data_IF_840609403351
#
_entry.id   IF_840609403351
#
_cell.length_a   1.000
_cell.length_b   1.000
_cell.length_c   1.000
_cell.angle_alpha   90.00
_cell.angle_beta   90.00
_cell.angle_gamma   90.00
#
_symmetry.space_group_name_H-M   'P 1'
#
loop_
_entity.id
_entity.type
_entity.pdbx_description
1 polymer ?
#
# COMPACT_ATOMS: atom_id res chain seq x y z
N UNK A 1 25.81 -17.40 -15.12
CA UNK A 1 24.26 -16.74 -15.18
C UNK A 1 24.30 -16.41 -13.74
N UNK A 2 23.35 -15.14 -13.43
CA UNK A 2 22.49 -14.58 -12.77
C UNK A 2 21.48 -15.19 -12.42
N UNK A 3 21.34 -15.71 -11.42
CA UNK A 3 19.58 -16.75 -10.82
C UNK A 3 18.95 -15.07 -10.73
N UNK A 4 17.88 -15.21 -12.06
CA UNK A 4 16.94 -13.53 -12.32
C UNK A 4 15.85 -14.08 -11.56
N UNK A 5 15.45 -14.62 -10.13
CA UNK A 5 14.18 -15.27 -9.72
C UNK A 5 13.93 -15.46 -8.30
N UNK A 6 15.22 -14.63 -7.75
CA UNK A 6 14.78 -13.97 -6.12
C UNK A 6 14.18 -12.80 -5.84
N UNK A 7 13.03 -13.22 -6.32
CA UNK A 7 11.97 -11.53 -5.57
C UNK A 7 12.24 -12.13 -4.13
N UNK A 8 12.95 -10.93 -2.78
CA UNK A 8 12.83 -11.60 -1.61
C UNK A 8 12.01 -11.31 -0.51
N UNK A 9 10.44 -11.35 -1.78
CA UNK A 9 8.91 -11.27 -0.67
C UNK A 9 9.20 -9.99 -0.24
N UNK A 10 9.66 -8.52 -0.02
CA UNK A 10 9.08 -7.14 0.37
C UNK A 10 8.34 -7.08 -1.18
N UNK A 11 7.33 -5.89 -0.90
CA UNK A 11 6.09 -5.16 -1.74
C UNK A 11 6.31 -4.12 -1.26
N UNK A 12 5.75 -3.02 -2.34
CA UNK A 12 5.05 -1.99 -2.60
C UNK A 12 3.86 -1.99 -2.74
N UNK A 13 2.40 -1.49 -1.78
CA UNK A 13 0.94 -1.60 -2.14
C UNK A 13 1.09 -0.13 -3.16
N UNK A 14 -0.09 -0.07 -3.48
CA UNK A 14 -0.19 0.70 -4.49
C UNK A 14 -1.69 1.21 -3.81
N UNK A 15 -1.66 2.39 -2.77
CA UNK A 15 -2.71 2.68 -2.01
C UNK A 15 -3.41 4.12 -2.60
N UNK A 16 -4.87 3.88 -3.11
CA UNK A 16 -5.65 5.12 -3.65
C UNK A 16 -5.43 5.98 -2.46
N UNK A 17 -5.12 7.40 -2.99
CA UNK A 17 -5.30 8.55 -1.75
C UNK A 17 -6.04 8.65 -1.43
N UNK A 18 -6.31 8.71 -0.01
CA UNK A 18 -7.77 9.34 0.98
C UNK A 18 -7.16 10.70 1.56
N UNK A 19 -7.59 11.93 1.72
CA UNK A 19 -7.39 12.52 2.57
C UNK A 19 -7.66 12.76 4.16
N UNK A 20 -7.91 11.57 4.58
CA UNK A 20 -8.07 11.12 5.99
C UNK A 20 -6.86 10.00 6.76
N UNK A 21 -5.96 10.28 5.35
CA UNK A 21 -4.48 9.92 5.84
C UNK A 21 -4.97 8.41 6.50
N UNK A 22 -5.83 7.76 4.61
CA UNK A 22 -5.59 5.99 5.04
C UNK A 22 -6.29 5.50 6.15
N UNK A 23 -6.83 6.29 6.90
CA UNK A 23 -7.65 6.36 8.28
C UNK A 23 -9.01 6.61 8.75
N UNK A 24 -9.77 7.01 7.56
CA UNK A 24 -11.40 7.02 7.67
C UNK A 24 -11.97 7.43 5.77
N UNK A 25 -12.70 7.39 5.29
CA UNK A 25 -13.55 7.33 4.13
C UNK A 25 -12.69 8.50 3.37
N UNK A 26 -12.92 8.76 2.44
CA UNK A 26 -12.71 10.32 1.73
C UNK A 26 -13.96 10.94 2.13
N UNK A 27 -13.31 12.64 2.36
CA UNK A 27 -14.17 13.32 1.74
C UNK A 27 -15.39 13.36 0.76
N UNK A 28 -16.39 13.66 0.69
CA UNK A 28 -17.56 14.19 -0.50
C UNK A 28 -16.39 14.09 -1.91
N UNK A 29 -15.59 15.02 -1.66
CA UNK A 29 -14.66 16.07 -2.47
C UNK A 29 -14.09 14.70 -3.06
N UNK A 30 -13.08 14.32 -2.34
CA UNK A 30 -11.95 13.40 -2.55
C UNK A 30 -12.90 12.18 -3.39
N UNK A 31 -13.84 11.58 -2.85
CA UNK A 31 -14.71 10.75 -3.33
C UNK A 31 -15.23 10.45 -4.82
N UNK A 32 -16.06 12.01 -4.87
CA UNK A 32 -16.03 11.89 -6.24
C UNK A 32 -15.21 12.15 -7.32
N UNK A 33 -13.96 12.55 -6.96
CA UNK A 33 -12.51 12.53 -7.54
C UNK A 33 -12.50 10.99 -7.97
N UNK A 34 -11.83 10.18 -7.02
CA UNK A 34 -11.76 8.63 -6.95
C UNK A 34 -12.78 7.87 -7.68
N UNK A 35 -14.63 8.13 -7.48
CA UNK A 35 -15.26 7.59 -8.46
C UNK A 35 -15.30 7.83 -9.99
N UNK A 36 -14.44 8.87 -10.17
CA UNK A 36 -14.33 9.24 -11.49
C UNK A 36 -12.77 8.71 -12.31
N UNK A 37 -11.88 8.76 -11.48
CA UNK A 37 -10.56 8.25 -12.09
C UNK A 37 -10.21 7.05 -11.28
N UNK A 38 -10.44 6.04 -11.02
CA UNK A 38 -9.94 4.55 -10.12
C UNK A 38 -11.02 3.68 -10.26
N UNK A 39 -10.83 2.75 -10.90
CA UNK A 39 -11.73 1.69 -11.30
C UNK A 39 -12.88 0.75 -10.08
N UNK A 40 -11.72 0.36 -8.81
CA UNK A 40 -12.51 0.07 -7.73
C UNK A 40 -13.62 1.46 -7.56
N UNK A 41 -13.04 2.18 -7.44
CA UNK A 41 -14.08 3.33 -6.95
C UNK A 41 -15.21 4.05 -7.59
N UNK A 42 -14.94 3.78 -8.82
CA UNK A 42 -15.88 3.69 -9.70
C UNK A 42 -17.28 2.66 -9.78
N UNK A 43 -16.54 1.57 -9.37
CA UNK A 43 -17.68 0.31 -9.26
C UNK A 43 -18.31 0.56 -7.90
N UNK A 44 -17.55 0.75 -7.20
CA UNK A 44 -18.30 1.27 -5.79
C UNK A 44 -19.05 2.54 -5.99
N UNK A 45 -19.25 3.79 -6.67
CA UNK A 45 -19.98 4.49 -6.43
C UNK A 45 -21.56 3.91 -6.90
N UNK A 46 -21.33 2.84 -7.54
CA UNK A 46 -23.28 2.53 -7.93
C UNK A 46 -23.52 1.52 -6.94
N UNK A 47 -22.53 1.23 -5.65
CA UNK A 47 -23.44 0.96 -4.51
C UNK A 47 -24.27 1.84 -3.60
N UNK A 48 -25.36 0.90 -3.09
CA UNK A 48 -26.32 2.00 -2.30
C UNK A 48 -24.96 2.29 -0.58
N UNK A 49 -24.14 1.36 -0.67
CA UNK A 49 -23.51 1.12 1.00
C UNK A 49 -21.89 1.51 0.01
N UNK A 50 -21.61 2.62 0.29
CA UNK A 50 -20.52 3.10 -0.79
C UNK A 50 -19.49 3.61 0.79
N UNK A 51 -18.17 4.12 0.11
CA UNK A 51 -17.49 5.11 1.07
C UNK A 51 -18.13 6.53 1.87
N UNK A 52 -19.23 6.44 0.88
CA UNK A 52 -19.69 8.05 1.53
C UNK A 52 -20.71 7.55 1.90
N UNK A 53 -21.43 6.04 2.11
CA UNK A 53 -22.76 5.78 3.30
C UNK A 53 -22.51 6.64 4.87
N UNK A 54 -23.57 7.13 5.25
CA UNK A 54 -23.10 7.43 6.73
C UNK A 54 -22.67 6.54 7.91
N UNK A 55 -23.09 5.28 7.75
CA UNK A 55 -22.56 3.90 8.66
C UNK A 55 -21.43 4.09 8.82
N UNK A 56 -20.37 4.75 8.01
CA UNK A 56 -18.61 5.19 7.77
C UNK A 56 -18.24 6.09 8.61
N UNK A 57 -19.13 6.94 8.97
CA UNK A 57 -19.11 8.19 9.86
C UNK A 57 -19.12 8.55 11.05
N UNK A 58 -20.42 6.73 11.48
CA UNK A 58 -20.08 6.63 12.77
C UNK A 58 -18.71 6.35 13.54
N UNK A 59 -18.98 6.62 15.21
CA UNK A 59 -17.52 6.59 15.85
C UNK A 59 -17.37 4.84 16.06
N UNK A 60 -16.10 4.14 16.20
CA UNK A 60 -16.36 3.01 16.12
C UNK A 60 -16.20 1.99 14.45
N UNK A 61 -17.96 2.49 13.96
CA UNK A 61 -18.05 1.40 12.84
C UNK A 61 -16.82 1.55 11.83
N UNK A 62 -16.07 2.62 11.72
CA UNK A 62 -14.92 2.02 10.81
C UNK A 62 -13.91 1.57 11.10
N UNK A 63 -13.56 0.08 10.93
CA UNK A 63 -12.52 -0.99 11.48
C UNK A 63 -12.13 -1.46 10.42
N UNK A 64 -11.16 -3.30 11.20
CA UNK A 64 -10.98 -4.12 10.32
C UNK A 64 -12.25 -5.20 9.73
N UNK A 65 -13.31 -5.03 10.19
CA UNK A 65 -14.31 -5.80 9.98
C UNK A 65 -15.09 -5.19 9.23
N UNK A 66 -15.36 -3.84 9.20
CA UNK A 66 -16.37 -3.05 9.08
C UNK A 66 -15.71 -1.92 8.04
N UNK A 67 -15.62 -2.10 6.94
CA UNK A 67 -14.60 -0.71 5.97
C UNK A 67 -15.22 -1.15 4.49
N UNK A 68 -16.10 -0.16 3.61
CA UNK A 68 -16.11 0.32 2.52
C UNK A 68 -14.86 0.12 1.58
N UNK A 69 -13.31 -0.07 1.72
CA UNK A 69 -12.63 -0.31 0.69
C UNK A 69 -11.49 -0.41 1.86
N UNK A 70 -10.27 -1.13 1.26
CA UNK A 70 -9.13 -1.09 2.18
C UNK A 70 -8.40 0.32 2.29
N UNK A 71 -8.37 0.84 1.30
CA UNK A 71 -7.40 2.20 1.47
C UNK A 71 -7.98 2.96 2.51
N UNK A 72 -9.56 3.31 2.69
CA UNK A 72 -9.47 3.93 3.77
C UNK A 72 -9.04 3.66 5.16
N UNK A 73 -8.64 2.27 5.56
CA UNK A 73 -8.06 1.79 6.54
C UNK A 73 -6.61 1.39 6.69
N UNK A 74 -5.95 1.88 5.39
CA UNK A 74 -4.38 0.97 5.40
C UNK A 74 -3.56 1.72 5.95
N UNK A 75 -3.32 3.04 6.59
CA UNK A 75 -2.33 3.50 7.79
C UNK A 75 -3.57 2.80 9.09
N UNK A 76 -4.84 3.25 9.01
CA UNK A 76 -4.98 2.70 10.36
C UNK A 76 -4.42 1.52 10.81
N UNK A 77 -5.04 0.29 10.01
CA UNK A 77 -4.70 -0.85 10.37
C UNK A 77 -3.08 -1.55 10.01
N UNK A 78 -2.60 -0.66 9.20
CA UNK A 78 -1.41 -1.18 8.42
C UNK A 78 -1.49 -2.43 7.91
N UNK A 79 -2.87 -3.03 6.89
CA UNK A 79 -3.29 -3.65 6.17
C UNK A 79 -3.35 -3.44 4.55
N UNK A 80 -3.34 -4.10 4.13
CA UNK A 80 -3.36 -4.33 2.51
C UNK A 80 -4.07 -5.65 1.92
N UNK A 81 -4.97 -4.83 1.13
CA UNK A 81 -5.15 -6.41 0.16
C UNK A 81 -4.88 -5.92 -1.47
N UNK A 82 -4.55 -7.21 -2.14
CA UNK A 82 -4.25 -6.64 -3.38
C UNK A 82 -5.15 -6.68 -4.57
N UNK A 83 -6.65 -7.01 -3.95
CA UNK A 83 -7.76 -6.00 -5.28
C UNK A 83 -7.72 -7.47 -5.73
N UNK A 84 -8.90 -7.75 -6.39
CA UNK A 84 -9.85 -8.28 -7.66
C UNK A 84 -9.49 -7.59 -9.14
N UNK A 85 -9.30 -8.81 -10.29
CA UNK A 85 -9.02 -8.41 -11.46
C UNK A 85 -10.35 -7.42 -11.96
N UNK A 86 -10.28 -6.51 -13.18
CA UNK A 86 -12.06 -5.98 -13.66
C UNK A 86 -11.91 -6.18 -14.98
N UNK A 87 -10.50 -7.31 -15.47
CA UNK A 87 -10.70 -7.19 -16.82
C UNK A 87 -12.01 -8.76 -17.38
N UNK A 88 -12.33 -8.20 -18.41
CA UNK A 88 -13.54 -8.93 -18.86
C UNK A 88 -13.15 -11.01 -19.13
N UNK A 89 -12.28 -10.99 -19.14
CA UNK A 89 -11.46 -12.59 -18.92
C UNK A 89 -11.39 -13.23 -17.35
N UNK A 90 -11.38 -12.34 -16.46
CA UNK A 90 -10.51 -12.76 -15.40
C UNK A 90 -11.23 -12.13 -14.09
N UNK A 91 -12.86 -11.70 -14.23
CA UNK A 91 -13.65 -10.61 -13.42
C UNK A 91 -13.90 -10.85 -12.03
N UNK A 92 -13.70 -10.06 -11.24
CA UNK A 92 -13.80 -10.69 -9.90
C UNK A 92 -13.06 -11.63 -9.17
N UNK A 93 -12.13 -11.73 -10.18
CA UNK A 93 -11.14 -13.38 -9.58
C UNK A 93 -9.81 -12.40 -8.98
N UNK A 94 -9.68 -12.58 -7.42
CA UNK A 94 -8.40 -12.78 -6.42
C UNK A 94 -6.93 -12.40 -7.37
N UNK A 95 -6.53 -11.07 -6.99
CA UNK A 95 -5.10 -11.28 -7.24
C UNK A 95 -4.19 -11.92 -6.66
N UNK A 96 -4.22 -12.88 -7.44
CA UNK A 96 -2.30 -14.09 -6.66
C UNK A 96 -1.37 -13.18 -6.62
N UNK A 97 -0.30 -13.52 -5.15
CA UNK A 97 1.01 -13.16 -5.42
C UNK A 97 1.55 -14.35 -5.19
N UNK A 98 3.26 -14.25 -5.54
CA UNK A 98 3.42 -15.54 -4.97
C UNK A 98 4.67 -15.62 -4.33
N UNK A 99 5.63 -14.17 -4.47
CA UNK A 99 6.68 -13.67 -3.32
C UNK A 99 6.15 -12.80 -1.93
N UNK A 100 5.37 -12.87 -1.90
CA UNK A 100 5.45 -11.51 -0.69
C UNK A 100 5.48 -12.94 0.96
N UNK A 101 6.24 -12.35 1.81
CA UNK A 101 6.30 -13.24 3.12
C UNK A 101 6.18 -12.67 4.28
N UNK A 102 5.71 -13.36 5.12
CA UNK A 102 5.84 -12.78 6.43
C UNK A 102 7.51 -12.49 6.92
N UNK A 103 7.78 -11.39 7.71
CA UNK A 103 9.24 -11.46 7.73
C UNK A 103 9.85 -9.90 7.24
N UNK A 104 9.21 -9.59 5.71
CA UNK A 104 9.76 -9.03 5.36
C UNK A 104 8.70 -7.75 5.21
N UNK A 105 9.46 -6.69 4.10
CA UNK A 105 8.99 -5.26 4.28
C UNK A 105 7.57 -4.90 3.50
N UNK A 106 6.93 -4.09 3.96
CA UNK A 106 5.54 -3.73 3.08
C UNK A 106 6.05 -2.07 2.83
N UNK A 107 5.68 -1.52 2.03
CA UNK A 107 5.99 -0.25 1.58
C UNK A 107 4.67 0.44 1.35
N UNK A 108 3.68 1.16 2.06
CA UNK A 108 2.06 1.69 1.71
C UNK A 108 2.78 3.02 0.77
N UNK A 109 2.35 3.03 -0.59
CA UNK A 109 2.60 3.87 -1.23
C UNK A 109 1.53 4.54 -1.69
N UNK A 110 0.94 6.06 -2.00
CA UNK A 110 -0.04 6.77 -3.17
C UNK A 110 0.55 7.73 -3.94
N UNK A 111 -0.47 8.42 -4.34
CA UNK A 111 -0.41 9.70 -5.30
C UNK A 111 -1.18 10.53 -5.12
N UNK A 112 -1.28 11.98 -4.30
CA UNK A 112 -2.43 12.98 -4.55
C UNK A 112 -3.05 12.86 -6.25
N UNK A 113 -4.65 13.82 -6.12
CA UNK A 113 -4.80 13.75 -6.70
C UNK A 113 -4.48 14.35 -7.90
N UNK A 114 -4.67 14.28 -9.40
CA UNK A 114 -4.17 15.43 -10.33
C UNK A 114 -2.53 15.06 -10.56
N UNK A 115 -1.71 14.47 -9.65
CA UNK A 115 -0.28 14.58 -9.50
C UNK A 115 0.20 13.65 -10.79
N UNK A 116 1.70 13.87 -11.18
CA UNK A 116 2.43 12.82 -12.02
C UNK A 116 2.56 11.55 -10.93
N UNK A 117 3.07 10.52 -11.95
CA UNK A 117 3.17 8.95 -11.16
C UNK A 117 4.60 8.86 -10.81
N UNK A 118 5.09 9.87 -11.16
CA UNK A 118 6.26 10.15 -10.49
C UNK A 118 6.44 11.04 -9.32
N UNK A 119 5.54 11.55 -9.13
CA UNK A 119 5.40 12.53 -7.42
C UNK A 119 4.67 11.04 -6.49
N UNK A 120 4.89 9.83 -7.16
CA UNK A 120 4.48 8.97 -5.64
C UNK A 120 5.10 8.76 -4.69
N UNK A 121 4.23 9.03 -3.41
CA UNK A 121 5.18 8.69 -2.48
C UNK A 121 4.70 7.89 -1.21
N UNK A 122 5.88 7.29 -0.73
CA UNK A 122 6.03 6.06 0.68
C UNK A 122 5.11 6.95 1.71
N UNK A 123 4.25 6.63 2.32
CA UNK A 123 3.45 7.20 3.31
C UNK A 123 3.57 6.14 4.78
N UNK A 124 3.80 5.04 4.66
CA UNK A 124 4.21 3.80 5.36
C UNK A 124 5.39 2.95 4.79
N UNK A 125 6.06 2.59 6.40
CA UNK A 125 7.11 1.44 6.34
C UNK A 125 6.93 0.20 7.34
N UNK A 126 6.43 -0.63 7.07
CA UNK A 126 6.30 -1.96 8.24
C UNK A 126 7.08 -3.25 7.51
N UNK A 127 6.99 -3.98 8.78
CA UNK A 127 7.39 -5.57 8.50
C UNK A 127 6.10 -6.18 8.17
N UNK A 128 6.02 -7.35 7.45
CA UNK A 128 4.33 -7.85 7.58
C UNK A 128 4.98 -8.70 8.61
N UNK A 129 4.30 -8.95 9.43
CA UNK A 129 3.90 -10.13 10.77
C UNK A 129 2.93 -11.27 10.59
N UNK A 130 1.68 -10.63 9.64
CA UNK A 130 0.77 -11.67 9.36
C UNK A 130 0.33 -11.72 7.74
N UNK A 131 0.25 -12.80 7.38
CA UNK A 131 -0.89 -12.88 5.91
C UNK A 131 -1.62 -13.55 6.43
N UNK A 132 -3.40 -13.14 6.02
CA UNK A 132 -4.16 -13.91 6.48
C UNK A 132 -4.91 -14.49 5.30
N UNK A 133 -5.11 -15.56 4.69
CA UNK A 133 -6.18 -15.83 4.02
C UNK A 133 -7.47 -15.59 4.42
N UNK A 134 -8.02 -15.21 3.41
CA UNK A 134 -9.91 -14.68 3.26
C UNK A 134 -10.63 -15.20 2.27
N UNK A 135 -11.58 -15.99 2.84
CA UNK A 135 -12.62 -16.49 1.58
C UNK A 135 -13.59 -15.56 1.27
N UNK A 136 -14.01 -15.09 0.05
CA UNK A 136 -14.99 -14.90 -0.44
C UNK A 136 -15.83 -15.75 -1.55
N UNK A 137 -16.73 -15.29 -1.93
CA UNK A 137 -17.89 -15.73 -2.77
C UNK A 137 -17.06 -16.12 -4.69
N UNK A 138 -15.59 -15.39 -4.77
CA UNK A 138 -15.04 -16.04 -6.22
C UNK A 138 -13.54 -16.49 -5.80
N UNK A 139 -13.08 -17.03 -4.53
CA UNK A 139 -12.42 -17.53 -4.41
C UNK A 139 -11.84 -17.20 -2.50
N UNK A 140 -10.31 -17.55 -2.31
CA UNK A 140 -9.59 -17.11 -1.43
C UNK A 140 -8.40 -15.75 -1.61
N UNK A 141 -8.55 -15.38 -1.19
CA UNK A 141 -7.02 -14.08 -1.30
C UNK A 141 -6.90 -13.50 0.32
N UNK A 142 -5.21 -13.20 0.11
CA UNK A 142 -4.51 -12.61 1.55
C UNK A 142 -5.06 -10.88 1.90
N UNK A 143 -4.27 -11.13 2.96
CA UNK A 143 -4.81 -9.62 3.27
C UNK A 143 -3.42 -9.93 4.45
N UNK A 144 -2.51 -8.95 3.97
CA UNK A 144 -1.27 -8.06 4.86
C UNK A 144 -2.04 -7.29 6.20
N UNK A 145 -0.64 -8.51 7.11
CA UNK A 145 -0.52 -7.06 8.60
C UNK A 145 0.56 -6.79 8.66
N UNK A 146 1.17 -5.48 8.64
CA UNK A 146 2.23 -5.16 9.07
C UNK A 146 2.00 -5.10 11.24
N UNK A 147 3.31 -4.95 11.37
CA UNK A 147 3.48 -4.40 12.73
C UNK A 147 3.22 -3.16 12.95
N UNK A 148 2.13 -2.74 13.45
CA UNK A 148 2.20 -1.30 14.04
C UNK A 148 2.93 -0.49 14.83
N UNK A 149 3.37 -1.79 15.78
CA UNK A 149 4.34 -0.67 16.62
C UNK A 149 5.88 -0.02 16.18
N UNK A 150 6.16 -0.58 15.54
CA UNK A 150 7.19 -0.72 15.05
C UNK A 150 7.37 0.17 13.41
N UNK A 151 6.27 0.10 12.64
CA UNK A 151 6.19 0.84 11.65
C UNK A 151 6.04 2.47 11.68
N UNK A 152 6.86 2.50 10.55
CA UNK A 152 7.23 4.13 10.21
C UNK A 152 5.73 4.97 9.59
N UNK A 153 5.43 5.57 9.81
CA UNK A 153 4.51 6.68 9.36
C UNK A 153 4.54 7.96 9.25
N UNK A 154 4.85 8.35 8.01
CA UNK A 154 5.37 9.70 7.31
C UNK A 154 4.52 10.79 7.50
N UNK A 155 3.79 11.79 8.60
CA UNK A 155 3.36 12.68 8.86
C UNK A 155 3.48 13.82 7.81
N UNK A 156 5.47 13.96 7.49
CA UNK A 156 5.64 15.11 6.75
C UNK A 156 6.75 14.49 6.06
N UNK A 157 7.58 15.21 5.29
CA UNK A 157 9.01 14.19 4.06
C UNK A 157 8.88 13.22 3.66
N UNK A 158 7.73 12.87 3.30
CA UNK A 158 7.79 11.76 2.86
C UNK A 158 8.35 11.65 1.71
N UNK A 159 9.07 10.32 1.40
CA UNK A 159 9.72 9.10 0.20
C UNK A 159 9.47 9.57 -0.99
N UNK A 160 9.82 9.75 -2.30
CA UNK A 160 9.60 9.65 -3.63
C UNK A 160 10.08 8.07 -3.62
N UNK A 161 8.77 7.31 -4.06
CA UNK A 161 8.72 5.68 -4.66
C UNK A 161 9.70 5.45 -5.40
N UNK A 162 9.95 6.36 -6.58
CA UNK A 162 10.15 6.66 -8.01
C UNK A 162 11.85 6.87 -7.87
N UNK A 163 12.63 7.21 -6.69
CA UNK A 163 13.95 7.41 -5.99
C UNK A 163 14.38 6.24 -6.11
N UNK A 164 13.95 5.01 -6.27
CA UNK A 164 14.37 3.60 -5.18
C UNK A 164 13.97 2.84 -6.06
N UNK A 165 12.62 2.73 -6.62
CA UNK A 165 12.31 1.72 -7.48
C UNK A 165 12.45 2.16 -9.08
N UNK A 166 12.91 1.48 -9.75
CA UNK A 166 13.20 1.00 -11.22
C UNK A 166 12.48 -0.10 -11.89
N UNK A 167 11.28 0.48 -13.07
CA UNK A 167 10.83 -0.49 -14.06
C UNK A 167 12.01 -1.72 -14.43
N UNK A 168 11.97 -2.66 -14.52
CA UNK A 168 12.94 -3.32 -15.34
C UNK A 168 12.85 -3.45 -16.84
N UNK A 169 11.55 -3.17 -17.18
CA UNK A 169 11.30 -3.55 -18.95
C UNK A 169 11.15 -1.89 -19.23
N UNK A 170 11.29 -0.69 -18.61
CA UNK A 170 11.07 0.70 -18.68
C UNK A 170 12.10 1.50 -17.67
N UNK A 171 13.35 1.44 -17.62
CA UNK A 171 13.94 1.66 -16.61
C UNK A 171 13.81 3.59 -16.64
N UNK A 172 13.79 4.43 -17.61
CA UNK A 172 13.45 5.53 -17.91
C UNK A 172 11.74 6.39 -17.57
N UNK A 173 10.89 5.34 -17.00
CA UNK A 173 9.68 5.89 -16.99
C UNK A 173 8.92 5.32 -15.73
N UNK A 174 9.07 6.29 -14.79
CA UNK A 174 7.74 5.78 -13.75
C UNK A 174 5.81 5.07 -13.84
N UNK A 175 6.13 4.53 -13.90
CA UNK A 175 4.63 4.26 -14.33
C UNK A 175 4.28 2.62 -13.77
N UNK A 176 3.38 3.16 -12.74
CA UNK A 176 3.12 1.50 -12.09
C UNK A 176 1.61 0.85 -12.74
N UNK A 177 1.25 0.66 -14.11
CA UNK A 177 0.32 -0.20 -14.75
C UNK A 177 -0.99 -0.10 -14.03
N UNK A 178 -1.87 -0.76 -13.89
CA UNK A 178 -2.80 -2.20 -13.49
C UNK A 178 -2.51 -2.70 -11.95
N UNK A 179 -1.97 -3.11 -11.94
CA UNK A 179 -1.44 -4.00 -10.47
C UNK A 179 -1.40 -3.37 -9.48
N UNK A 180 -2.01 -3.81 -8.38
CA UNK A 180 -1.97 -3.00 -7.08
C UNK A 180 -0.58 -3.16 -5.78
N UNK A 181 -0.13 -4.01 -6.44
CA UNK A 181 1.47 -4.26 -5.65
C UNK A 181 2.60 -3.89 -6.98
N UNK A 182 3.89 -4.02 -5.90
CA UNK A 182 5.46 -4.26 -6.82
C UNK A 182 6.19 -4.85 -5.86
N UNK A 183 6.74 -6.06 -6.55
CA UNK A 183 8.26 -6.89 -5.50
C UNK A 183 9.13 -6.50 -5.25
N UNK A 184 9.48 -6.20 -4.05
CA UNK A 184 10.94 -5.01 -3.73
C UNK A 184 12.06 -6.52 -3.26
N UNK A 185 13.20 -5.87 -3.90
CA UNK A 185 14.75 -6.57 -3.68
C UNK A 185 14.95 -6.12 -2.36
N UNK A 186 15.45 -6.79 -1.71
CA UNK A 186 15.89 -6.36 0.10
C UNK A 186 17.40 -4.97 -0.01
N UNK A 187 17.62 -4.71 -1.17
CA UNK A 187 18.43 -3.45 -1.67
C UNK A 187 17.74 -2.32 -1.78
N UNK A 188 16.38 -2.69 -2.29
CA UNK A 188 15.44 -1.60 -2.74
C UNK A 188 15.10 -0.77 -1.17
N UNK A 189 14.76 -1.77 -0.23
CA UNK A 189 14.07 -1.95 0.96
C UNK A 189 14.84 -1.29 1.95
N UNK A 190 16.33 -1.66 1.94
CA UNK A 190 17.81 -1.33 2.86
C UNK A 190 18.03 0.31 2.41
N UNK A 191 18.40 0.53 0.96
CA UNK A 191 18.38 2.35 0.50
C UNK A 191 17.12 2.95 1.04
N UNK A 192 15.96 2.78 0.97
CA UNK A 192 14.27 3.68 1.57
C UNK A 192 14.76 3.51 3.50
N UNK A 193 14.94 2.61 4.06
CA UNK A 193 15.13 2.65 5.27
C UNK A 193 16.70 3.24 5.81
N UNK A 194 18.15 3.08 4.69
CA UNK A 194 18.86 4.18 5.23
C UNK A 194 19.11 5.43 5.01
N UNK A 195 17.89 5.33 3.94
CA UNK A 195 17.83 7.48 3.98
C UNK A 195 17.25 7.90 5.31
N UNK A 196 15.96 7.10 5.75
CA UNK A 196 15.19 7.61 6.79
C UNK A 196 16.33 7.23 7.85
N UNK A 197 16.80 6.18 8.51
CA UNK A 197 17.62 6.50 9.40
C UNK A 197 19.15 7.61 9.63
N UNK A 198 19.68 7.66 8.12
CA UNK A 198 20.77 8.39 8.54
C UNK A 198 20.61 9.61 8.02
N UNK A 199 19.46 10.10 7.22
CA UNK A 199 19.37 11.28 6.99
C UNK A 199 18.71 12.98 7.75
N UNK A 200 19.56 13.74 8.36
CA UNK A 200 18.73 14.67 9.21
C UNK A 200 17.25 15.22 8.98
N UNK A 201 17.14 15.32 8.30
CA UNK A 201 15.23 15.58 6.93
C UNK A 201 14.20 14.93 8.30
N UNK A 202 14.36 13.83 8.86
CA UNK A 202 14.01 12.57 9.60
C UNK A 202 13.38 12.89 11.18
N UNK A 203 12.64 12.88 12.12
CA UNK A 203 12.44 12.74 13.17
C UNK A 203 13.16 11.83 13.98
N UNK A 204 14.11 12.38 15.30
CA UNK A 204 14.73 10.64 15.50
C UNK A 204 13.90 9.91 15.77
N UNK A 205 12.54 9.79 16.30
CA UNK A 205 11.99 8.69 16.42
C UNK A 205 11.49 7.80 14.97
N UNK A 206 11.84 8.63 13.75
CA UNK A 206 11.80 8.09 12.51
C UNK A 206 12.79 7.38 12.13
N UNK A 207 14.17 7.86 12.35
CA UNK A 207 15.11 7.26 12.46
C UNK A 207 15.45 5.94 13.54
N UNK A 208 15.46 6.06 14.74
CA UNK A 208 15.57 4.88 15.57
C UNK A 208 14.70 3.86 14.82
N UNK A 209 13.37 3.64 14.39
CA UNK A 209 12.22 2.72 14.00
C UNK A 209 12.99 2.35 12.65
N UNK A 210 13.87 3.24 11.43
CA UNK A 210 14.46 2.71 10.14
C UNK A 210 15.85 2.05 11.01
N UNK A 211 16.35 2.30 11.77
CA UNK A 211 17.24 1.56 12.29
C UNK A 211 17.10 0.21 12.73
N UNK A 212 16.09 0.23 13.23
CA UNK A 212 15.27 -1.29 13.91
C UNK A 212 15.23 -2.63 12.76
N UNK A 213 14.18 -1.33 11.90
CA UNK A 213 13.94 -2.40 10.72
C UNK A 213 14.98 -2.85 9.72
N UNK A 214 15.74 -1.94 9.66
CA UNK A 214 17.16 -2.19 8.84
C UNK A 214 17.92 -3.39 9.28
N UNK A 215 17.74 -3.76 10.83
CA UNK A 215 18.39 -5.12 11.23
C UNK A 215 17.61 -5.89 11.04
N UNK A 216 15.91 -5.88 10.93
CA UNK A 216 15.16 -6.87 10.52
C UNK A 216 15.17 -7.20 8.93
N UNK A 217 15.82 -6.60 7.86
CA UNK A 217 15.64 -6.58 6.70
C UNK A 217 16.40 -7.78 6.13
N UNK A 218 17.91 -7.51 7.17
CA UNK A 218 19.36 -8.64 6.59
C UNK A 218 19.12 -9.78 7.37
N UNK A 219 17.93 -10.62 8.00
CA UNK A 219 17.82 -11.53 8.15
C UNK A 219 16.67 -12.38 7.75
#
# INVERSE_FOLDING_TARGET
MVNKSKKHGNVAFKVTYTDSNWSGVCSPKMAAHNFKYRTWCSVQSDFDVNCQHPVYKMPGNLNKEMYPCTDCIAQKELMFYPGHYHSNDRDNEPISYLYIQEGKMALFTSKEPNSDESERFIFAVGQITKIENVQDVNGSYDRFHCDKETAIIFKRNRLKFWNYYTNENAPSRAAWNSLLFRYLDDDIVGEVLKDVAYTNRFPGNYRKKAEFLLKECLF
#
